data_IF_158410694012
#
_entry.id   IF_158410694012
#
_cell.length_a   1.000
_cell.length_b   1.000
_cell.length_c   1.000
_cell.angle_alpha   90.00
_cell.angle_beta   90.00
_cell.angle_gamma   90.00
#
_symmetry.space_group_name_H-M   'P 1'
#
loop_
_entity.id
_entity.type
_entity.pdbx_description
1 polymer ?
#
# COMPACT_ATOMS: atom_id res chain seq x y z
N UNK A 1 -12.84 -11.59 1.72
CA UNK A 1 -14.01 -11.42 2.60
C UNK A 1 -14.89 -11.13 1.76
N UNK A 2 -16.17 -10.87 1.44
CA UNK A 2 -17.08 -9.79 0.65
C UNK A 2 -17.75 -8.39 1.16
N UNK A 3 -17.99 -7.80 1.03
CA UNK A 3 -18.12 -6.19 1.52
C UNK A 3 -19.43 -6.58 2.07
N UNK A 4 -19.37 -6.32 3.27
CA UNK A 4 -20.97 -5.56 3.74
C UNK A 4 -21.88 -4.64 3.60
N UNK A 5 -23.20 -4.53 4.01
CA UNK A 5 -24.02 -3.43 3.52
C UNK A 5 -23.99 -2.50 3.84
N UNK A 6 -23.00 -2.04 4.73
CA UNK A 6 -22.73 -0.95 5.53
C UNK A 6 -21.53 -0.10 4.55
N UNK A 7 -20.50 -0.85 4.21
CA UNK A 7 -19.46 -0.24 3.50
C UNK A 7 -19.34 -0.24 2.24
N UNK A 8 -20.55 -0.64 1.78
CA UNK A 8 -21.20 -0.71 0.22
C UNK A 8 -22.09 0.67 0.08
N UNK A 9 -22.55 1.01 1.24
CA UNK A 9 -23.06 2.21 1.13
C UNK A 9 -22.17 3.24 1.32
N UNK A 10 -21.18 3.23 2.45
CA UNK A 10 -20.52 4.58 2.35
C UNK A 10 -19.56 4.58 1.56
N UNK A 11 -18.97 3.54 0.42
CA UNK A 11 -18.40 3.61 -1.06
C UNK A 11 -18.90 4.45 -2.00
N UNK A 12 -20.23 4.06 -1.84
CA UNK A 12 -21.15 4.31 -2.50
C UNK A 12 -21.68 5.61 -2.45
N UNK A 13 -22.16 6.58 -1.64
CA UNK A 13 -21.88 7.64 -1.19
C UNK A 13 -20.77 8.70 -1.60
N UNK A 14 -19.47 8.10 -1.46
CA UNK A 14 -18.48 8.64 -1.53
C UNK A 14 -18.00 8.68 -3.11
N UNK A 15 -18.39 7.42 -3.93
CA UNK A 15 -18.59 7.48 -4.80
C UNK A 15 -19.43 8.59 -6.07
N UNK A 16 -20.42 8.76 -5.72
CA UNK A 16 -21.24 9.63 -5.83
C UNK A 16 -20.97 11.26 -5.47
N UNK A 17 -20.21 11.62 -4.73
CA UNK A 17 -19.86 13.18 -4.27
C UNK A 17 -18.95 13.19 -4.94
N UNK A 18 -18.20 12.49 -5.26
CA UNK A 18 -16.99 12.21 -6.02
C UNK A 18 -17.10 12.14 -7.67
N UNK A 19 -17.80 11.59 -8.20
CA UNK A 19 -18.03 11.57 -9.55
C UNK A 19 -17.95 13.06 -10.75
N UNK A 20 -18.21 13.84 -10.00
CA UNK A 20 -18.21 15.04 -10.89
C UNK A 20 -16.38 15.57 -10.53
N UNK A 21 -15.83 15.19 -10.33
CA UNK A 21 -14.52 15.81 -9.88
C UNK A 21 -13.84 16.29 -11.17
N UNK A 22 -13.40 17.37 -11.42
CA UNK A 22 -12.61 17.68 -12.62
C UNK A 22 -11.10 17.33 -12.50
N UNK A 23 -10.54 17.43 -13.56
CA UNK A 23 -9.19 16.97 -13.75
C UNK A 23 -8.10 17.77 -12.57
N UNK A 24 -8.48 18.87 -12.59
CA UNK A 24 -7.92 19.77 -11.60
C UNK A 24 -8.07 19.55 -10.05
N UNK A 25 -9.20 19.41 -10.04
CA UNK A 25 -9.73 18.48 -8.69
C UNK A 25 -8.56 17.16 -7.85
N UNK A 26 -9.17 16.49 -9.08
CA UNK A 26 -7.73 15.14 -8.77
C UNK A 26 -6.25 15.48 -8.89
N UNK A 27 -5.77 16.23 -9.95
CA UNK A 27 -4.75 16.51 -9.56
C UNK A 27 -3.97 17.35 -8.54
N UNK A 28 -4.95 17.89 -7.41
CA UNK A 28 -4.85 18.19 -6.28
C UNK A 28 -4.75 17.24 -5.52
N UNK A 29 -5.10 16.08 -5.52
CA UNK A 29 -5.34 15.26 -4.56
C UNK A 29 -3.76 14.27 -4.38
N UNK A 30 -3.32 14.09 -3.19
CA UNK A 30 -2.22 13.14 -3.18
C UNK A 30 -2.96 12.01 -2.63
N UNK A 31 -2.49 10.78 -3.30
CA UNK A 31 -3.19 9.42 -2.57
C UNK A 31 -2.28 8.77 -2.26
N UNK A 32 -2.11 7.86 -1.28
CA UNK A 32 -0.82 7.96 0.16
C UNK A 32 -1.31 6.14 -0.04
N UNK A 33 -0.10 5.63 0.49
CA UNK A 33 -0.53 4.44 0.99
C UNK A 33 0.54 2.89 1.04
N UNK A 34 0.78 2.47 2.41
CA UNK A 34 1.62 1.55 2.57
C UNK A 34 1.48 0.36 2.01
N UNK A 35 2.59 -0.18 1.88
CA UNK A 35 3.28 -1.79 0.88
C UNK A 35 4.43 -2.27 1.82
N UNK A 36 3.61 -3.00 2.06
CA UNK A 36 5.25 -4.67 2.63
C UNK A 36 5.23 -5.67 1.80
N UNK A 37 6.87 -5.40 1.11
CA UNK A 37 7.46 -6.24 0.25
C UNK A 37 8.08 -7.32 1.31
N UNK A 38 7.70 -8.68 1.03
CA UNK A 38 8.83 -9.39 1.73
C UNK A 38 9.49 -10.39 0.82
N UNK A 39 10.46 -11.08 0.98
CA UNK A 39 11.42 -11.99 0.37
C UNK A 39 10.54 -13.02 -0.15
N UNK A 40 9.74 -13.70 1.17
CA UNK A 40 9.05 -14.80 0.76
C UNK A 40 7.58 -14.49 0.26
N UNK A 41 6.81 -15.16 -0.50
CA UNK A 41 5.66 -14.95 -0.81
C UNK A 41 4.70 -15.46 0.31
N UNK A 42 3.56 -14.30 0.40
CA UNK A 42 2.75 -14.38 1.96
C UNK A 42 1.57 -15.83 1.25
N UNK A 43 2.07 -16.25 0.01
CA UNK A 43 0.83 -17.21 -0.60
C UNK A 43 1.27 -18.91 -0.20
N UNK A 44 2.48 -18.66 0.26
CA UNK A 44 2.36 -20.38 1.07
C UNK A 44 2.92 -21.09 -0.19
N UNK A 45 2.66 -20.61 -1.17
CA UNK A 45 2.71 -21.19 -2.95
C UNK A 45 4.14 -21.67 -3.49
N UNK A 46 4.53 -23.07 -3.33
CA UNK A 46 5.73 -22.79 -4.22
C UNK A 46 5.45 -23.32 -5.83
N UNK A 47 6.35 -22.39 -6.30
CA UNK A 47 6.10 -23.11 -8.07
C UNK A 47 6.72 -24.46 -8.06
N UNK A 48 6.37 -25.84 -7.71
CA UNK A 48 7.25 -26.90 -8.53
C UNK A 48 6.74 -27.34 -9.34
N UNK A 49 7.62 -27.51 -10.29
CA UNK A 49 7.17 -28.17 -11.94
C UNK A 49 7.58 -29.36 -11.51
N UNK A 50 5.92 -30.30 -11.20
CA UNK A 50 5.71 -31.50 -10.99
C UNK A 50 5.43 -32.55 -12.29
N UNK A 51 5.54 -33.82 -11.98
CA UNK A 51 5.02 -35.01 -13.10
C UNK A 51 3.98 -34.99 -12.85
N UNK A 52 2.70 -35.58 -13.39
CA UNK A 52 1.58 -36.32 -13.37
C UNK A 52 0.98 -36.45 -12.45
N UNK A 53 0.23 -36.27 -10.82
CA UNK A 53 -0.37 -36.81 -9.88
C UNK A 53 0.61 -36.85 -8.40
N UNK A 54 1.59 -36.30 -8.86
CA UNK A 54 3.03 -35.86 -7.81
C UNK A 54 2.41 -34.92 -6.83
N UNK A 55 1.27 -33.95 -6.76
CA UNK A 55 0.68 -32.81 -5.53
C UNK A 55 1.22 -33.59 -4.25
N UNK A 56 0.88 -34.14 -3.90
CA UNK A 56 0.52 -34.64 -2.25
C UNK A 56 1.78 -35.34 -2.12
N UNK A 57 3.01 -35.30 -2.61
CA UNK A 57 4.22 -35.96 -2.47
C UNK A 57 4.88 -35.13 -0.80
N UNK A 58 5.50 -36.05 -0.06
CA UNK A 58 6.05 -35.34 1.12
C UNK A 58 7.04 -34.27 0.60
N UNK A 59 8.03 -34.88 -0.48
CA UNK A 59 9.03 -33.72 -0.97
C UNK A 59 8.43 -32.87 -2.19
N UNK A 60 7.16 -33.11 -1.84
CA UNK A 60 6.47 -31.65 -2.43
C UNK A 60 6.21 -30.79 -1.32
N UNK A 61 5.90 -30.83 -0.51
CA UNK A 61 5.19 -29.97 0.85
C UNK A 61 6.45 -29.60 2.05
N UNK A 62 6.50 -27.92 2.19
CA UNK A 62 7.44 -27.40 2.51
C UNK A 62 6.58 -26.79 4.19
N UNK A 63 7.25 -26.96 5.87
CA UNK A 63 6.97 -26.69 6.28
C UNK A 63 6.59 -25.21 6.44
N UNK A 64 5.76 -24.67 6.82
CA UNK A 64 5.25 -23.12 6.93
C UNK A 64 5.65 -22.79 8.45
N UNK A 65 6.84 -21.71 7.75
CA UNK A 65 6.77 -20.60 9.54
C UNK A 65 6.67 -19.70 9.36
N UNK A 66 5.20 -19.23 9.38
CA UNK A 66 4.74 -17.84 9.52
C UNK A 66 5.53 -16.86 10.42
N UNK A 67 5.76 -15.90 10.26
CA UNK A 67 6.09 -14.87 10.73
C UNK A 67 8.32 -14.56 10.72
N UNK A 68 8.51 -15.34 10.24
CA UNK A 68 10.34 -14.99 10.33
C UNK A 68 10.86 -14.48 8.75
N UNK A 69 9.46 -14.07 7.72
CA UNK A 69 10.37 -13.51 6.79
C UNK A 69 10.90 -12.00 7.37
N UNK A 70 11.57 -11.85 7.12
CA UNK A 70 11.84 -9.87 7.32
C UNK A 70 11.10 -9.68 5.66
N UNK A 71 10.60 -8.42 6.16
CA UNK A 71 9.95 -7.46 4.63
C UNK A 71 9.91 -6.12 5.32
N UNK A 72 10.40 -5.16 4.33
CA UNK A 72 10.44 -4.52 3.75
C UNK A 72 8.80 -3.50 3.87
N UNK A 73 8.16 -2.47 4.57
CA UNK A 73 6.99 -1.47 4.83
C UNK A 73 7.96 -0.36 4.11
N UNK A 74 6.86 -0.13 2.78
CA UNK A 74 7.47 1.06 2.48
C UNK A 74 6.09 2.17 2.15
N UNK A 75 6.22 3.43 2.13
CA UNK A 75 5.09 4.38 2.05
C UNK A 75 5.26 4.91 0.76
N UNK A 76 4.65 5.27 -0.38
CA UNK A 76 4.58 6.33 -1.15
C UNK A 76 3.57 7.41 -0.95
N UNK A 77 3.56 8.31 -1.85
CA UNK A 77 2.39 9.37 -2.28
C UNK A 77 2.31 9.91 -3.70
N UNK A 78 1.31 9.70 -4.56
CA UNK A 78 1.18 9.64 -6.34
C UNK A 78 -0.36 10.83 -5.94
N UNK A 79 0.20 11.92 -6.88
CA UNK A 79 -1.25 12.73 -7.59
C UNK A 79 -1.15 12.59 -8.51
N UNK A 80 -1.59 13.20 -9.61
CA UNK A 80 -2.16 13.03 -11.02
C UNK A 80 -0.46 13.78 -11.88
N UNK A 81 0.16 14.33 -11.58
CA UNK A 81 1.36 15.09 -12.25
C UNK A 81 2.46 14.90 -10.97
N UNK A 82 2.72 14.14 -10.12
CA UNK A 82 3.50 13.97 -9.51
C UNK A 82 3.69 12.56 -8.44
N UNK A 83 4.68 12.48 -7.75
CA UNK A 83 5.43 11.58 -6.59
C UNK A 83 5.63 12.00 -6.12
N UNK A 84 5.99 10.71 -4.54
CA UNK A 84 7.14 11.63 -3.49
C UNK A 84 8.18 10.76 -3.96
N UNK A 85 9.45 10.64 -3.09
CA UNK A 85 10.65 9.47 -3.27
C UNK A 85 9.46 8.11 -1.92
N UNK A 86 10.53 7.37 -1.93
CA UNK A 86 9.65 5.91 -1.84
C UNK A 86 10.37 5.90 0.14
N UNK A 87 9.12 6.08 1.25
CA UNK A 87 10.14 6.16 1.94
C UNK A 87 10.34 4.77 2.35
N UNK A 88 10.86 4.14 3.20
CA UNK A 88 11.23 2.43 3.84
C UNK A 88 11.34 2.68 5.27
N UNK A 89 10.68 1.83 6.01
CA UNK A 89 10.38 1.50 6.86
C UNK A 89 11.26 0.68 7.92
N UNK A 90 12.56 0.96 8.63
CA UNK A 90 13.15 0.42 9.13
C UNK A 90 12.48 -0.38 10.15
N UNK A 91 12.24 -1.83 10.25
CA UNK A 91 12.07 -2.89 11.02
C UNK A 91 10.86 -2.71 11.94
N UNK A 92 10.45 -2.93 12.78
CA UNK A 92 9.72 -3.06 13.61
C UNK A 92 7.96 -2.32 13.25
N UNK A 93 6.91 -2.42 13.88
CA UNK A 93 5.88 -2.08 13.64
C UNK A 93 5.21 -0.53 13.17
N UNK A 94 4.85 -0.10 12.09
CA UNK A 94 4.30 1.25 12.08
C UNK A 94 2.78 1.53 13.02
N UNK A 95 3.55 2.51 13.69
CA UNK A 95 2.85 3.23 14.89
C UNK A 95 2.55 4.83 14.30
N UNK A 96 1.23 4.95 14.92
CA UNK A 96 0.80 6.44 14.65
C UNK A 96 2.21 7.43 14.87
N UNK A 97 2.78 7.53 16.08
CA UNK A 97 3.77 8.43 16.62
C UNK A 97 4.92 8.22 15.15
N UNK A 98 4.65 7.02 14.71
CA UNK A 98 6.18 6.54 13.58
C UNK A 98 5.57 7.28 12.71
N UNK A 99 4.25 6.78 12.35
CA UNK A 99 3.52 7.67 11.01
C UNK A 99 3.91 9.12 10.96
N UNK A 100 3.12 9.72 12.31
CA UNK A 100 3.56 11.13 12.32
C UNK A 100 4.69 12.07 12.50
N UNK A 101 5.74 11.34 12.55
CA UNK A 101 7.39 11.57 12.91
C UNK A 101 8.41 11.14 11.68
N UNK A 102 7.43 10.10 10.89
CA UNK A 102 8.07 10.05 9.49
C UNK A 102 7.49 9.69 8.43
N UNK A 103 6.14 10.86 8.30
CA UNK A 103 5.53 10.40 7.23
C UNK A 103 4.95 12.03 7.21
N UNK A 104 4.40 12.56 7.98
CA UNK A 104 3.34 13.65 8.22
C UNK A 104 4.43 14.77 8.21
N UNK A 105 4.96 14.92 9.07
CA UNK A 105 5.41 16.15 9.32
C UNK A 105 6.70 16.37 8.19
N UNK A 106 7.16 15.10 7.70
CA UNK A 106 8.00 16.05 6.84
C UNK A 106 7.57 15.53 5.27
N UNK A 107 6.52 15.49 5.09
CA UNK A 107 6.26 14.96 3.43
C UNK A 107 4.37 15.87 3.38
N UNK A 108 3.95 15.82 4.36
CA UNK A 108 2.18 16.05 4.29
C UNK A 108 2.19 17.63 4.79
N UNK A 109 2.70 17.72 6.03
CA UNK A 109 2.58 19.62 6.49
C UNK A 109 3.20 20.45 5.97
N UNK A 110 4.73 20.36 5.04
CA UNK A 110 5.16 21.23 4.04
C UNK A 110 4.25 21.61 2.88
N UNK A 111 3.41 21.01 2.66
CA UNK A 111 2.52 21.05 1.42
C UNK A 111 1.84 22.02 0.85
N UNK A 112 0.99 22.73 1.80
CA UNK A 112 1.20 23.95 1.90
C UNK A 112 1.41 25.05 0.72
N UNK A 113 3.19 25.12 1.32
CA UNK A 113 3.74 25.45 0.96
C UNK A 113 4.59 25.63 -0.48
N UNK A 114 4.48 23.85 -0.89
CA UNK A 114 5.20 23.84 -2.02
C UNK A 114 4.40 24.05 -3.67
N UNK A 115 2.87 23.24 -3.02
CA UNK A 115 1.86 23.91 -4.23
C UNK A 115 1.61 25.20 -4.77
N UNK A 116 2.32 26.50 -3.88
CA UNK A 116 2.38 28.02 -3.94
C UNK A 116 3.87 27.94 -5.34
N UNK A 117 4.92 27.15 -5.13
CA UNK A 117 6.17 27.78 -5.87
C UNK A 117 6.48 27.13 -7.06
N UNK A 118 5.41 26.06 -7.65
CA UNK A 118 5.61 25.39 -9.23
C UNK A 118 4.80 25.85 -9.89
N UNK A 119 4.20 27.24 -9.90
CA UNK A 119 3.90 28.03 -11.14
C UNK A 119 4.54 29.24 -11.93
N UNK A 120 5.47 28.62 -12.45
CA UNK A 120 6.10 29.01 -14.02
C UNK A 120 5.44 28.56 -15.11
#
# INVERSE_FOLDING_TARGET
>A
MPLNRRQRRVHLSWAREHISWTRQRLASVLFTDESRFTLESDSGHLLIRGERRSRYHQSNTVERHSYRGGGIMVWAGISLNSHTDLHVFQGGTLTGVRYWDEIIDPYVYPIPVQLAMTSF
#
